data_IF_771921085366
#
_entry.id   IF_771921085366
#
_cell.length_a   1.000
_cell.length_b   1.000
_cell.length_c   1.000
_cell.angle_alpha   90.00
_cell.angle_beta   90.00
_cell.angle_gamma   90.00
#
_symmetry.space_group_name_H-M   'P 1'
#
loop_
_entity.id
_entity.type
_entity.pdbx_description
1 polymer ?
#
# COMPACT_ATOMS: atom_id res chain seq x y z
N UNK A 1 15.89 -7.55 -14.61
CA UNK A 1 15.14 -7.00 -13.05
C UNK A 1 15.58 -5.46 -13.14
N UNK A 2 14.32 -4.71 -13.41
CA UNK A 2 14.26 -3.07 -13.16
C UNK A 2 13.39 -3.41 -11.86
N UNK A 3 14.21 -2.72 -10.36
CA UNK A 3 14.01 -2.92 -9.04
C UNK A 3 12.81 -1.67 -9.39
N UNK A 4 11.83 -1.98 -8.58
CA UNK A 4 10.72 -0.94 -7.62
C UNK A 4 11.41 0.06 -7.35
N UNK A 5 11.31 1.43 -7.78
CA UNK A 5 11.46 2.40 -7.11
C UNK A 5 10.57 3.10 -5.96
N UNK A 6 10.78 2.71 -4.68
CA UNK A 6 10.13 3.37 -3.58
C UNK A 6 10.32 4.56 -3.43
N UNK A 7 9.90 5.48 -3.53
CA UNK A 7 10.65 7.08 -3.37
C UNK A 7 9.31 7.13 -1.47
N UNK A 8 10.36 6.98 -0.55
CA UNK A 8 10.25 7.93 1.00
C UNK A 8 9.76 9.46 0.14
N UNK A 9 9.35 9.71 0.65
CA UNK A 9 8.74 11.27 0.26
C UNK A 9 8.59 11.47 2.45
N UNK A 10 8.98 12.60 3.11
CA UNK A 10 8.54 13.38 3.69
C UNK A 10 8.44 14.80 3.78
N UNK A 11 7.86 14.99 2.40
CA UNK A 11 7.77 16.06 1.41
C UNK A 11 6.73 16.42 1.02
N UNK A 12 6.25 18.12 0.78
CA UNK A 12 4.88 18.09 1.27
C UNK A 12 4.38 18.59 -0.46
N UNK A 13 5.61 18.41 -1.71
CA UNK A 13 5.32 18.21 -2.93
C UNK A 13 5.78 16.97 -4.37
N UNK A 14 5.28 16.12 -3.45
CA UNK A 14 4.99 15.22 -3.83
C UNK A 14 4.34 14.92 -5.68
N UNK A 15 4.61 14.50 -6.24
CA UNK A 15 4.07 14.32 -7.66
C UNK A 15 2.75 13.97 -7.44
N UNK A 16 2.08 12.95 -6.25
CA UNK A 16 1.09 12.44 -5.94
C UNK A 16 0.07 13.70 -5.40
N UNK A 17 0.44 14.66 -4.98
CA UNK A 17 -0.29 16.01 -4.41
C UNK A 17 -0.66 16.96 -5.72
N UNK A 18 0.22 16.30 -6.66
CA UNK A 18 -0.02 17.34 -7.88
C UNK A 18 -1.28 16.25 -8.78
N UNK A 19 -1.24 15.29 -8.66
CA UNK A 19 -2.09 14.36 -9.43
C UNK A 19 -3.38 14.07 -8.68
N UNK A 20 -3.31 13.98 -7.21
CA UNK A 20 -4.47 13.49 -6.37
C UNK A 20 -4.92 15.07 -5.34
N UNK A 21 -6.02 15.16 -5.09
CA UNK A 21 -6.02 16.16 -3.85
C UNK A 21 -6.22 15.71 -2.88
N UNK A 22 -5.37 16.90 -1.82
CA UNK A 22 -5.05 16.07 -0.19
C UNK A 22 -6.40 15.88 -0.38
N UNK A 23 -7.48 15.88 0.29
CA UNK A 23 -8.50 15.45 0.36
C UNK A 23 -9.26 13.95 -0.01
N UNK A 24 -8.29 13.73 -1.03
CA UNK A 24 -8.66 11.99 -1.72
C UNK A 24 -7.83 11.28 -0.94
N UNK A 25 -6.16 11.93 -0.91
CA UNK A 25 -4.72 11.28 -0.13
C UNK A 25 -5.23 11.15 1.04
N UNK A 26 -5.67 11.44 2.02
CA UNK A 26 -6.35 11.64 3.42
C UNK A 26 -7.62 10.65 3.78
N UNK A 27 -8.73 10.81 2.69
CA UNK A 27 -9.31 10.09 2.58
C UNK A 27 -8.83 8.08 2.48
N UNK A 28 -7.97 7.85 1.06
CA UNK A 28 -7.23 6.90 1.17
C UNK A 28 -6.33 6.15 2.69
N UNK A 29 -5.55 7.42 2.80
CA UNK A 29 -4.69 7.32 4.31
C UNK A 29 -6.14 6.14 5.49
N UNK A 30 -7.13 7.00 5.18
CA UNK A 30 -8.39 6.67 6.38
C UNK A 30 -8.29 5.67 5.96
N UNK A 31 -8.90 4.78 4.57
CA UNK A 31 -8.99 3.50 4.56
C UNK A 31 -8.21 2.61 4.58
N UNK A 32 -7.14 2.77 4.31
CA UNK A 32 -5.97 2.16 4.48
C UNK A 32 -5.60 1.80 5.91
N UNK A 33 -5.81 2.07 7.19
CA UNK A 33 -5.94 2.19 8.35
C UNK A 33 -6.91 1.44 9.03
N UNK A 34 -8.12 1.65 8.40
CA UNK A 34 -9.44 0.84 8.53
C UNK A 34 -9.22 -0.63 8.70
N UNK A 35 -8.29 -0.40 7.00
CA UNK A 35 -8.60 -2.07 6.67
C UNK A 35 -7.53 -2.90 6.81
N UNK A 36 -6.33 -2.27 8.16
CA UNK A 36 -5.48 -2.68 7.93
C UNK A 36 -5.39 -4.15 8.99
N UNK A 37 -6.50 -4.29 9.79
CA UNK A 37 -6.96 -5.53 10.73
C UNK A 37 -7.26 -6.56 9.89
N UNK A 38 -7.75 -6.32 8.93
CA UNK A 38 -8.91 -7.44 7.74
C UNK A 38 -7.68 -7.76 6.83
N UNK A 39 -6.51 -6.95 6.66
CA UNK A 39 -5.66 -6.78 5.34
C UNK A 39 -4.54 -8.23 5.23
N UNK A 40 -4.85 -9.53 4.03
CA UNK A 40 -4.03 -10.69 3.79
C UNK A 40 -2.62 -9.95 4.05
N UNK A 41 -2.33 -8.82 4.44
CA UNK A 41 -0.67 -8.38 3.96
C UNK A 41 -0.14 -7.69 5.87
N UNK A 42 -1.28 -7.74 6.68
CA UNK A 42 -0.72 -7.76 8.30
C UNK A 42 0.53 -7.94 8.99
N UNK A 43 0.87 -6.93 8.94
CA UNK A 43 0.39 -5.75 9.60
C UNK A 43 0.15 -4.25 8.42
N UNK A 44 0.91 -4.55 7.33
CA UNK A 44 0.79 -3.81 6.32
C UNK A 44 -0.60 -3.58 5.05
N UNK A 45 -0.87 -2.66 4.55
CA UNK A 45 -1.77 -2.62 3.41
C UNK A 45 -1.87 -2.65 2.41
N UNK A 46 -2.00 -3.02 1.67
CA UNK A 46 -1.93 -2.81 -0.09
C UNK A 46 -3.23 -2.31 -1.14
N UNK A 47 -3.31 -0.64 -1.67
CA UNK A 47 -4.81 -0.85 -2.21
C UNK A 47 -4.40 -0.54 -3.16
N UNK A 48 -5.19 0.18 -4.03
CA UNK A 48 -5.42 0.22 -5.63
C UNK A 48 -6.39 1.31 -5.68
N UNK A 49 -5.47 2.70 -6.20
CA UNK A 49 -6.85 3.69 -6.51
C UNK A 49 -6.87 3.44 -8.22
N UNK A 50 -7.64 3.41 -8.45
CA UNK A 50 -8.30 3.62 -10.10
C UNK A 50 -9.10 5.15 -10.44
N UNK A 51 -8.21 5.58 -11.39
CA UNK A 51 -8.65 6.88 -11.78
C UNK A 51 -8.62 6.66 -13.23
N UNK A 52 -10.17 6.50 -14.07
CA UNK A 52 -10.44 6.46 -15.90
C UNK A 52 -9.75 5.11 -15.78
N UNK A 53 -8.64 5.52 -16.77
CA UNK A 53 -7.94 4.12 -17.33
C UNK A 53 -6.22 3.78 -16.78
N UNK A 54 -6.22 5.08 -15.61
CA UNK A 54 -4.69 5.29 -14.74
C UNK A 54 -4.96 3.94 -13.29
N UNK A 55 -4.43 3.81 -13.29
CA UNK A 55 -3.99 2.65 -12.03
C UNK A 55 -2.95 3.09 -10.79
N UNK A 56 -2.53 3.30 -9.86
CA UNK A 56 -1.78 3.58 -8.61
C UNK A 56 -1.97 2.47 -7.70
N UNK A 57 -0.48 1.68 -7.40
CA UNK A 57 -0.51 0.93 -6.65
C UNK A 57 -0.08 1.79 -4.89
N UNK A 58 -1.03 1.06 -3.90
CA UNK A 58 -1.11 2.62 -2.57
C UNK A 58 -0.29 1.33 -1.92
N UNK A 59 0.77 1.17 -0.96
CA UNK A 59 1.28 0.61 0.31
C UNK A 59 1.03 1.35 1.51
N UNK A 60 0.42 0.97 2.45
CA UNK A 60 0.59 1.47 3.78
C UNK A 60 1.63 0.05 4.61
N UNK A 61 3.12 0.81 5.09
CA UNK A 61 3.84 0.41 5.63
C UNK A 61 3.54 1.06 7.47
N UNK A 62 3.57 -0.10 8.00
CA UNK A 62 2.89 0.56 9.44
C UNK A 62 4.04 -0.96 10.34
N UNK A 63 3.88 -0.27 11.88
CA UNK A 63 5.58 -1.28 12.19
C UNK A 63 4.09 -1.93 13.39
N UNK A 64 4.56 -3.71 13.64
CA UNK A 64 2.94 -3.96 13.89
C UNK A 64 3.11 -3.63 15.56
N UNK A 65 3.26 -2.47 16.27
CA UNK A 65 3.48 -2.58 17.66
C UNK A 65 2.59 -0.80 17.38
N UNK A 66 2.29 -0.34 16.71
CA UNK A 66 2.08 0.75 15.73
C UNK A 66 0.63 0.08 15.79
N UNK A 67 0.07 -0.85 15.34
CA UNK A 67 -0.98 -1.15 14.63
C UNK A 67 -1.69 -2.04 16.16
N UNK A 68 -0.85 -2.79 17.04
CA UNK A 68 -1.58 -2.85 18.50
C UNK A 68 -1.77 -2.15 18.97
N UNK A 69 -0.96 -1.02 19.17
CA UNK A 69 -1.56 0.35 19.93
C UNK A 69 -3.24 0.55 19.26
N UNK A 70 -2.92 1.06 17.89
CA UNK A 70 -4.31 1.34 17.67
C UNK A 70 -5.30 0.78 17.74
N UNK A 71 -5.69 -0.88 17.69
CA UNK A 71 -6.35 -1.98 18.41
C UNK A 71 -6.50 -1.60 20.00
N UNK A 72 -5.54 -1.51 20.18
CA UNK A 72 -5.35 -1.15 22.16
C UNK A 72 -6.49 -0.25 22.50
N UNK A 73 -6.38 0.92 21.70
CA UNK A 73 -6.23 2.51 21.54
C UNK A 73 -6.01 3.11 23.03
N UNK A 74 -4.09 2.44 22.45
CA UNK A 74 -3.49 2.69 23.58
C UNK A 74 -2.91 4.59 22.63
N UNK A 75 -2.21 5.07 23.87
CA UNK A 75 -0.79 6.15 23.03
C UNK A 75 -0.21 5.73 22.25
N UNK A 76 -0.46 6.22 20.48
CA UNK A 76 0.76 6.00 19.60
C UNK A 76 1.41 7.11 20.14
N UNK A 77 2.71 6.85 20.26
CA UNK A 77 3.78 7.78 20.44
C UNK A 77 4.34 8.45 18.93
N UNK A 78 5.66 8.76 19.39
CA UNK A 78 6.06 9.39 17.33
C UNK A 78 6.08 8.18 16.36
N UNK A 79 5.48 7.36 16.88
CA UNK A 79 5.45 6.29 15.82
C UNK A 79 4.90 6.57 14.87
N UNK A 80 5.46 6.92 13.59
CA UNK A 80 4.86 6.89 12.31
C UNK A 80 4.62 6.13 11.24
N UNK A 81 3.02 5.61 10.74
CA UNK A 81 2.56 4.86 9.56
C UNK A 81 3.62 5.91 8.12
N UNK A 82 3.91 5.50 6.96
CA UNK A 82 4.04 5.53 5.86
C UNK A 82 3.17 5.08 4.23
N UNK A 83 2.50 5.96 3.72
CA UNK A 83 1.89 5.37 2.87
C UNK A 83 3.28 5.70 1.36
N UNK A 84 2.90 4.46 0.72
CA UNK A 84 4.19 4.50 -0.38
C UNK A 84 2.81 4.54 -1.61
N UNK A 85 3.21 5.22 -2.92
CA UNK A 85 2.39 5.36 -3.92
C UNK A 85 3.78 5.09 -5.11
N UNK A 86 3.12 3.85 -6.29
CA UNK A 86 3.90 3.75 -7.35
C UNK A 86 3.58 4.75 -8.33
N UNK A 87 4.48 4.97 -9.19
CA UNK A 87 4.17 6.06 -10.48
C UNK A 87 2.64 5.77 -11.13
N UNK A 88 2.16 6.12 -11.95
CA UNK A 88 0.57 6.22 -12.79
C UNK A 88 1.18 4.93 -13.73
N UNK A 89 0.31 4.16 -13.61
CA UNK A 89 -0.15 3.01 -14.79
C UNK A 89 -0.95 3.50 -15.68
N UNK A 90 -0.96 3.38 -16.97
CA UNK A 90 -2.29 3.11 -18.19
C UNK A 90 -2.58 1.79 -18.49
N UNK A 91 -3.71 1.67 -18.35
CA UNK A 91 -4.01 0.05 -18.21
C UNK A 91 -4.59 0.00 -19.81
N UNK A 92 -4.54 1.35 -20.79
CA UNK A 92 -4.27 1.00 -22.44
C UNK A 92 -3.31 0.86 -22.64
N UNK A 93 -2.37 1.43 -21.96
CA UNK A 93 -1.17 0.99 -22.67
C UNK A 93 -0.46 -0.48 -22.34
N UNK A 94 0.04 -1.24 -23.02
CA UNK A 94 0.95 -2.39 -23.66
C UNK A 94 1.81 -3.24 -22.18
N UNK A 95 2.45 -2.37 -22.40
CA UNK A 95 3.81 -1.98 -21.41
C UNK A 95 3.65 -2.22 -19.85
N UNK A 96 2.67 -0.92 -19.39
CA UNK A 96 2.10 -0.49 -18.24
C UNK A 96 0.98 -1.76 -17.73
N UNK A 97 0.23 -2.52 -18.79
CA UNK A 97 -0.66 -4.01 -18.47
C UNK A 97 0.95 -4.69 -18.20
N UNK A 98 1.72 -5.00 -18.81
CA UNK A 98 2.65 -5.95 -18.43
C UNK A 98 2.92 -6.08 -17.10
N UNK A 99 3.65 -4.79 -16.64
CA UNK A 99 3.98 -4.29 -15.06
C UNK A 99 3.09 -4.93 -13.95
N UNK A 100 1.46 -4.44 -14.34
CA UNK A 100 0.44 -4.29 -13.61
C UNK A 100 0.23 -6.03 -13.26
N UNK A 101 0.48 -6.71 -14.07
CA UNK A 101 0.34 -8.38 -14.46
C UNK A 101 1.37 -9.14 -13.42
N UNK A 102 2.57 -8.66 -13.77
CA UNK A 102 3.70 -8.95 -13.09
C UNK A 102 3.38 -8.60 -11.67
N UNK A 103 3.51 -7.38 -11.20
CA UNK A 103 3.21 -6.99 -10.03
C UNK A 103 2.26 -7.68 -9.57
N UNK A 104 0.56 -7.92 -9.85
CA UNK A 104 -0.27 -8.72 -8.79
C UNK A 104 0.08 -9.99 -8.79
N UNK A 105 0.78 -11.15 -10.25
CA UNK A 105 1.20 -12.04 -10.04
C UNK A 105 2.20 -12.14 -8.74
N UNK A 106 3.34 -11.43 -8.45
CA UNK A 106 4.08 -10.95 -7.64
C UNK A 106 3.42 -11.12 -5.91
N UNK A 107 2.58 -10.46 -5.81
CA UNK A 107 1.66 -10.50 -4.68
C UNK A 107 1.03 -11.28 -4.18
N UNK A 108 -0.04 -12.35 -5.26
CA UNK A 108 -0.17 -13.71 -5.23
C UNK A 108 0.57 -14.60 -4.70
N UNK A 109 1.89 -14.91 -5.10
CA UNK A 109 2.97 -15.31 -4.72
C UNK A 109 3.33 -15.18 -3.28
N UNK A 110 3.49 -14.09 -2.63
CA UNK A 110 3.45 -13.32 -1.22
C UNK A 110 3.14 -13.59 -0.61
N UNK A 111 1.26 -14.08 -0.75
CA UNK A 111 0.32 -13.72 -0.33
C UNK A 111 0.14 -15.28 0.03
N UNK A 112 0.24 -16.39 -1.30
CA UNK A 112 0.49 -18.24 -0.66
C UNK A 112 2.05 -18.09 0.30
N UNK A 113 2.63 -17.72 0.36
CA UNK A 113 4.18 -18.39 0.68
C UNK A 113 3.88 -17.85 2.55
N UNK A 114 3.62 -16.90 2.37
CA UNK A 114 3.07 -16.33 4.18
C UNK A 114 1.79 -16.81 5.42
N UNK A 115 0.96 -17.61 4.02
CA UNK A 115 -0.24 -18.31 4.21
C UNK A 115 0.34 -19.74 4.76
N UNK A 116 1.40 -20.30 4.23
CA UNK A 116 1.69 -21.43 4.62
C UNK A 116 2.71 -21.02 5.89
N UNK A 117 3.01 -20.11 6.21
CA UNK A 117 3.28 -20.00 6.92
C UNK A 117 2.60 -19.72 8.49
N UNK A 118 1.66 -19.25 8.67
CA UNK A 118 0.52 -18.88 9.51
C UNK A 118 -0.21 -20.43 9.98
N UNK A 119 -0.64 -21.51 8.97
CA UNK A 119 -0.99 -22.68 9.15
C UNK A 119 0.03 -23.45 9.68
N UNK A 120 1.00 -23.34 9.70
CA UNK A 120 2.10 -24.39 10.75
C UNK A 120 2.97 -23.81 11.66
N UNK A 121 2.05 -22.75 12.40
CA UNK A 121 1.72 -21.74 13.87
C UNK A 121 1.26 -21.74 15.06
N UNK A 122 0.22 -22.85 14.56
CA UNK A 122 -1.08 -23.32 14.72
C UNK A 122 -0.95 -24.60 15.26
#
# INVERSE_FOLDING_TARGET
>A
VKRFQVQESEDTDTWINRKLPKTVLEQVGAELVAECFSSAFLPNVLAIICMRTEVIFVYLSIASDHVKAIRNKEEIGNQKACIHYTETFDIMKREDRKQINELLFWLGCVQKGNLHRYYLKQ
#
